data_IF_929198625955
#
_entry.id   IF_929198625955
#
_cell.length_a   1.000
_cell.length_b   1.000
_cell.length_c   1.000
_cell.angle_alpha   90.00
_cell.angle_beta   90.00
_cell.angle_gamma   90.00
#
_symmetry.space_group_name_H-M   'P 1'
#
loop_
_entity.id
_entity.type
_entity.pdbx_description
1 polymer ?
#
# COMPACT_ATOMS: atom_id res chain seq x y z
N UNK A 1 -17.28 -7.80 16.76
CA UNK A 1 -17.71 -9.12 15.66
C UNK A 1 -15.86 -9.19 15.62
N UNK A 2 -15.80 -10.51 15.50
CA UNK A 2 -14.42 -10.63 15.20
C UNK A 2 -13.92 -10.56 13.87
N UNK A 3 -12.99 -10.29 12.92
CA UNK A 3 -12.18 -10.76 11.71
C UNK A 3 -12.76 -11.76 11.02
N UNK A 4 -13.08 -11.32 9.64
CA UNK A 4 -13.15 -12.90 9.15
C UNK A 4 -11.86 -12.90 8.34
N UNK A 5 -11.41 -14.44 7.61
CA UNK A 5 -10.16 -14.53 6.65
C UNK A 5 -10.14 -13.53 5.61
N UNK A 6 -10.94 -12.71 4.91
CA UNK A 6 -11.24 -11.99 4.24
C UNK A 6 -10.75 -10.77 4.56
N UNK A 7 -11.03 -10.62 5.99
CA UNK A 7 -11.09 -9.19 6.56
C UNK A 7 -9.35 -9.21 6.61
N UNK A 8 -9.07 -10.41 7.32
CA UNK A 8 -7.33 -10.45 7.60
C UNK A 8 -6.47 -10.04 6.49
N UNK A 9 -6.91 -10.81 5.03
CA UNK A 9 -6.31 -10.52 3.77
C UNK A 9 -6.56 -9.33 3.44
N UNK A 10 -7.39 -8.52 3.39
CA UNK A 10 -7.78 -6.87 3.02
C UNK A 10 -6.62 -6.21 4.03
N UNK A 11 -6.73 -6.23 5.21
CA UNK A 11 -5.89 -5.78 6.22
C UNK A 11 -4.42 -5.65 5.91
N UNK A 12 -4.29 -6.98 5.48
CA UNK A 12 -2.27 -7.04 5.09
C UNK A 12 -2.54 -6.26 3.45
N UNK A 13 -2.87 -6.46 2.79
CA UNK A 13 -3.14 -6.19 1.42
C UNK A 13 -3.20 -4.10 1.34
N UNK A 14 -4.24 -3.75 1.69
CA UNK A 14 -4.40 -2.42 1.99
C UNK A 14 -3.06 -1.39 2.81
N UNK A 15 -2.26 -2.47 3.49
CA UNK A 15 -1.55 -1.71 4.43
C UNK A 15 -0.02 -1.33 3.82
N UNK A 16 0.23 -1.82 2.94
CA UNK A 16 1.79 -1.82 2.09
C UNK A 16 1.46 -0.51 1.02
N UNK A 17 2.40 0.39 1.04
CA UNK A 17 2.83 1.15 -0.36
C UNK A 17 3.81 0.42 -1.00
N UNK A 18 3.92 0.30 -2.25
CA UNK A 18 5.53 -0.25 -2.98
C UNK A 18 6.22 -0.27 -1.96
N UNK A 19 6.76 1.28 -1.86
CA UNK A 19 8.65 1.30 -0.90
C UNK A 19 8.02 0.85 0.30
N UNK A 20 7.14 0.91 1.49
CA UNK A 20 6.73 0.28 2.23
C UNK A 20 6.99 -1.11 2.58
N UNK A 21 6.22 -1.67 1.62
CA UNK A 21 6.21 -3.57 1.15
C UNK A 21 8.43 -3.86 1.59
N UNK A 22 8.94 -3.22 0.27
CA UNK A 22 10.21 -3.12 -0.05
C UNK A 22 10.57 -3.36 1.13
N UNK A 23 10.44 -2.42 1.86
CA UNK A 23 11.48 -1.60 2.86
C UNK A 23 11.19 -3.07 4.22
N UNK A 24 9.75 -3.51 4.52
CA UNK A 24 9.41 -4.51 4.94
C UNK A 24 10.21 -5.90 4.85
N UNK A 25 9.65 -6.64 3.42
CA UNK A 25 10.54 -7.38 3.26
C UNK A 25 12.12 -7.68 3.05
N UNK A 26 12.97 -6.55 2.74
CA UNK A 26 14.19 -6.69 3.68
C UNK A 26 14.68 -6.45 4.65
N UNK A 27 13.65 -6.62 6.04
CA UNK A 27 14.12 -6.83 7.48
C UNK A 27 14.72 -8.04 7.54
N UNK A 28 15.68 -7.83 8.30
CA UNK A 28 16.61 -9.37 8.65
C UNK A 28 15.99 -10.45 9.77
N UNK A 29 14.71 -9.73 10.57
CA UNK A 29 14.59 -10.54 11.93
C UNK A 29 12.80 -10.17 12.26
N UNK A 30 12.44 -10.66 13.20
CA UNK A 30 11.23 -10.38 13.65
C UNK A 30 10.72 -9.15 14.31
N UNK A 31 12.38 -8.91 15.05
CA UNK A 31 12.65 -7.88 15.93
C UNK A 31 12.46 -6.64 15.08
N UNK A 32 13.28 -6.89 14.00
CA UNK A 32 13.28 -5.68 13.03
C UNK A 32 11.66 -5.27 12.78
N UNK A 33 11.24 -6.16 12.41
CA UNK A 33 9.88 -5.61 11.50
C UNK A 33 8.86 -5.11 12.92
N UNK A 34 8.90 -5.43 14.19
CA UNK A 34 8.10 -5.32 15.25
C UNK A 34 8.50 -3.49 15.52
N UNK A 35 9.84 -3.15 15.29
CA UNK A 35 10.45 -1.98 15.20
C UNK A 35 9.75 -1.24 14.50
N UNK A 36 9.97 -2.13 13.10
CA UNK A 36 9.49 -1.23 11.55
C UNK A 36 8.05 -0.71 11.66
N UNK A 37 7.19 -1.39 12.36
CA UNK A 37 5.54 -1.22 12.63
C UNK A 37 5.66 -0.42 13.80
N UNK A 38 6.09 -0.13 14.90
CA UNK A 38 5.61 0.92 15.40
C UNK A 38 6.21 2.31 15.23
N UNK A 39 7.61 2.12 14.16
CA UNK A 39 7.86 3.09 13.66
C UNK A 39 6.80 4.08 12.16
N UNK A 40 6.25 2.89 11.80
CA UNK A 40 4.95 3.34 10.82
C UNK A 40 3.58 3.97 11.26
N UNK A 41 3.28 3.81 12.70
CA UNK A 41 2.12 4.37 13.36
C UNK A 41 3.02 5.58 14.28
N UNK A 42 4.04 5.71 14.63
CA UNK A 42 4.31 6.92 14.76
C UNK A 42 5.00 7.86 13.97
N UNK A 43 5.42 7.84 12.77
CA UNK A 43 5.79 9.05 11.28
C UNK A 43 4.54 9.63 11.31
N UNK A 44 2.71 8.86 11.78
CA UNK A 44 1.82 9.46 10.76
C UNK A 44 1.02 9.71 11.76
N UNK A 45 0.55 10.76 12.41
CA UNK A 45 -0.53 11.44 13.26
C UNK A 45 -1.55 11.26 13.04
N UNK A 46 -2.08 10.71 12.13
CA UNK A 46 -3.41 10.54 10.91
C UNK A 46 -3.55 8.73 11.41
N UNK A 47 -5.07 8.97 11.79
CA UNK A 47 -5.52 7.44 11.67
C UNK A 47 -5.15 6.63 10.30
N UNK A 48 -4.22 5.71 9.87
CA UNK A 48 -4.33 5.19 8.52
C UNK A 48 -6.08 4.42 8.45
N UNK A 49 -6.60 4.94 7.21
CA UNK A 49 -8.00 4.60 6.83
C UNK A 49 -7.82 4.28 5.50
N UNK A 50 -8.77 3.45 5.07
CA UNK A 50 -9.14 3.18 3.62
C UNK A 50 -10.35 2.65 3.77
N UNK A 51 -11.32 3.12 2.16
CA UNK A 51 -12.96 2.51 2.13
C UNK A 51 -12.44 1.52 1.15
N UNK A 52 -12.96 0.30 1.29
CA UNK A 52 -13.37 -0.98 0.56
C UNK A 52 -14.01 -0.37 -0.35
N UNK A 53 -12.95 -1.20 -1.67
CA UNK A 53 -13.42 -0.61 -3.40
C UNK A 53 -15.18 -1.68 -4.19
N UNK A 54 -15.39 -0.90 -4.46
CA UNK A 54 -16.32 -2.00 -5.33
C UNK A 54 -15.37 -3.02 -5.74
N UNK A 55 -16.38 -4.21 -5.43
CA UNK A 55 -16.10 -5.77 -5.86
C UNK A 55 -15.35 -6.17 -4.89
N UNK A 56 -15.18 -5.17 -3.91
CA UNK A 56 -14.59 -6.01 -2.25
C UNK A 56 -15.76 -6.43 -1.48
N UNK A 57 -15.32 -7.34 -0.48
CA UNK A 57 -16.21 -8.05 0.68
C UNK A 57 -16.41 -6.87 1.41
N UNK A 58 -18.05 -6.40 1.95
CA UNK A 58 -18.28 -5.02 2.41
C UNK A 58 -17.77 -3.72 1.75
N UNK A 59 -17.99 -3.93 0.85
CA UNK A 59 -17.60 -2.69 -0.29
C UNK A 59 -18.19 -1.33 -0.36
N UNK A 60 -17.48 -0.21 0.18
CA UNK A 60 -17.91 0.95 0.92
C UNK A 60 -17.57 1.44 2.05
N UNK A 61 -17.44 0.11 2.87
CA UNK A 61 -16.93 0.21 4.42
C UNK A 61 -15.84 1.00 4.81
N UNK A 62 -15.88 1.71 5.97
CA UNK A 62 -14.91 2.26 6.27
C UNK A 62 -13.57 1.12 6.91
N UNK A 63 -12.40 1.14 6.88
CA UNK A 63 -11.17 0.19 7.34
C UNK A 63 -10.75 1.03 8.24
N UNK A 64 -10.20 0.35 8.82
CA UNK A 64 -8.67 1.42 10.18
C UNK A 64 -7.67 0.34 10.97
N UNK A 65 -6.44 1.39 10.58
CA UNK A 65 -5.58 0.14 11.50
C UNK A 65 -5.55 1.15 12.92
N UNK A 66 -4.99 0.62 14.13
CA UNK A 66 -4.10 1.04 15.11
C UNK A 66 -3.41 0.38 15.87
N UNK A 67 -2.14 1.13 16.25
CA UNK A 67 -1.06 0.57 16.22
C UNK A 67 -1.39 -0.54 17.77
N UNK A 68 -0.17 -1.46 17.77
CA UNK A 68 -0.26 -3.01 18.89
C UNK A 68 0.92 -3.31 18.61
N UNK A 69 1.82 -3.30 19.71
CA UNK A 69 3.29 -3.83 20.10
C UNK A 69 3.94 -4.89 18.90
N UNK A 70 2.72 -5.61 18.69
CA UNK A 70 2.93 -7.10 17.72
C UNK A 70 2.64 -7.20 16.55
N UNK A 71 1.97 -5.82 16.02
CA UNK A 71 1.37 -5.94 15.00
C UNK A 71 0.47 -4.72 15.12
N UNK A 72 -1.23 -4.88 14.35
CA UNK A 72 -1.82 -3.54 14.24
C UNK A 72 -3.53 -4.19 14.96
N UNK A 73 -3.97 -3.25 15.05
CA UNK A 73 -6.00 -3.65 15.73
C UNK A 73 -5.81 -3.40 14.30
N UNK A 74 -7.18 -3.85 13.20
CA UNK A 74 -7.84 -3.75 12.21
C UNK A 74 -9.68 -3.72 12.66
N UNK A 75 -10.06 -2.54 12.43
CA UNK A 75 -11.39 -2.55 12.32
C UNK A 75 -12.22 -2.04 11.12
N UNK A 76 -13.58 -2.80 10.81
CA UNK A 76 -14.13 -2.59 9.53
C UNK A 76 -15.61 -2.28 9.93
N UNK A 77 -15.91 -1.40 9.34
CA UNK A 77 -17.00 -0.65 9.44
C UNK A 77 -18.53 -1.45 8.68
N UNK A 78 -18.55 -2.83 9.06
CA UNK A 78 -19.35 -3.78 8.39
C UNK A 78 -20.88 -3.21 7.91
N UNK A 79 -21.69 -3.80 7.31
CA UNK A 79 -23.32 -3.31 7.36
C UNK A 79 -23.66 -3.87 8.44
N UNK A 80 -23.26 -4.90 9.34
CA UNK A 80 -23.62 -5.78 10.01
C UNK A 80 -23.55 -5.80 11.52
N UNK A 81 -22.36 -4.43 11.42
CA UNK A 81 -21.68 -3.62 12.87
C UNK A 81 -20.20 -4.26 12.79
N UNK A 82 -19.29 -3.55 13.89
CA UNK A 82 -17.93 -3.64 13.87
C UNK A 82 -17.26 -4.55 14.16
N UNK A 83 -16.60 -5.19 13.08
CA UNK A 83 -15.80 -6.55 13.27
C UNK A 83 -14.02 -5.68 13.75
N UNK A 84 -13.85 -6.52 14.21
CA UNK A 84 -12.60 -5.59 14.80
C UNK A 84 -11.22 -7.48 15.24
N UNK A 85 -9.83 -7.00 15.12
CA UNK A 85 -9.39 -7.81 15.58
C UNK A 85 -7.55 -7.40 15.47
N UNK A 86 -6.53 -7.97 15.78
CA UNK A 86 -5.16 -8.25 16.01
C UNK A 86 -5.03 -8.91 14.98
N UNK A 87 -3.78 -8.13 14.14
CA UNK A 87 -3.12 -8.73 12.84
C UNK A 87 -1.78 -8.72 13.56
N UNK A 88 -1.06 -9.68 13.57
CA UNK A 88 0.15 -9.86 13.91
C UNK A 88 1.31 -9.62 13.22
N UNK A 89 2.31 -8.80 12.98
CA UNK A 89 3.44 -8.77 12.14
C UNK A 89 4.17 -9.89 11.70
N UNK A 90 3.86 -11.16 12.45
CA UNK A 90 4.71 -12.59 11.77
C UNK A 90 3.58 -13.44 11.00
N UNK A 91 2.38 -13.03 11.27
CA UNK A 91 1.18 -13.04 10.16
C UNK A 91 1.27 -12.39 8.70
N UNK A 92 1.53 -11.24 9.13
CA UNK A 92 1.78 -10.82 7.73
C UNK A 92 3.36 -10.81 7.01
N UNK A 93 3.52 -11.59 7.67
CA UNK A 93 5.10 -11.79 6.99
C UNK A 93 4.88 -13.05 6.26
N UNK A 94 4.34 -13.93 6.77
CA UNK A 94 4.40 -14.96 6.49
C UNK A 94 2.85 -15.03 4.90
N UNK A 95 1.94 -14.08 5.03
CA UNK A 95 1.12 -13.73 3.98
C UNK A 95 2.22 -13.53 3.00
N UNK A 96 2.85 -12.91 3.05
CA UNK A 96 3.79 -11.82 1.80
C UNK A 96 4.71 -13.01 1.25
N UNK A 97 5.50 -13.92 2.23
CA UNK A 97 5.74 -14.80 1.97
C UNK A 97 5.67 -15.94 1.09
N UNK A 98 4.31 -16.43 1.46
CA UNK A 98 3.87 -17.16 0.34
C UNK A 98 3.73 -16.90 -1.50
N UNK A 99 3.51 -15.56 -1.43
CA UNK A 99 3.74 -15.09 -2.82
C UNK A 99 4.95 -14.37 -3.57
N UNK A 100 5.96 -13.72 -2.35
CA UNK A 100 7.56 -13.51 -2.40
C UNK A 100 8.25 -14.49 -3.23
N UNK A 101 8.53 -14.18 -4.84
CA UNK A 101 9.63 -15.13 -5.72
C UNK A 101 10.42 -13.75 -5.74
N UNK A 102 11.57 -14.37 -6.35
CA UNK A 102 12.94 -13.82 -7.00
C UNK A 102 12.32 -12.68 -7.80
N UNK A 103 11.48 -12.97 -8.87
CA UNK A 103 10.82 -12.76 -9.70
C UNK A 103 10.04 -11.03 -9.87
N UNK A 104 9.08 -11.53 -8.54
CA UNK A 104 8.27 -10.56 -8.18
C UNK A 104 9.09 -9.76 -7.13
N UNK A 105 9.94 -9.95 -6.41
CA UNK A 105 10.86 -9.48 -5.50
C UNK A 105 11.31 -8.12 -6.44
N UNK A 106 12.43 -8.73 -7.76
CA UNK A 106 12.83 -7.82 -8.43
C UNK A 106 11.83 -6.73 -9.10
N UNK A 107 10.95 -7.24 -9.46
CA UNK A 107 9.87 -6.15 -10.21
C UNK A 107 9.48 -5.28 -8.97
N UNK A 108 9.41 -5.25 -7.91
CA UNK A 108 8.90 -4.43 -6.46
C UNK A 108 10.31 -3.34 -6.37
N UNK A 109 11.42 -4.16 -6.71
CA UNK A 109 12.71 -2.99 -6.74
C UNK A 109 12.95 -2.32 -7.60
N UNK A 110 12.74 -2.63 -9.06
CA UNK A 110 13.28 -1.95 -10.14
C UNK A 110 11.72 -1.15 -10.55
N UNK A 111 10.17 -1.00 -9.84
CA UNK A 111 9.49 0.12 -9.51
C UNK A 111 9.46 0.97 -8.34
N UNK A 112 10.01 0.59 -7.30
CA UNK A 112 10.24 1.05 -6.16
C UNK A 112 11.52 2.43 -6.90
N UNK A 113 12.46 2.09 -7.37
CA UNK A 113 13.73 2.54 -7.95
C UNK A 113 13.60 3.40 -9.12
N UNK A 114 12.50 3.15 -10.12
CA UNK A 114 12.12 3.62 -10.74
C UNK A 114 11.20 5.06 -10.13
N UNK A 115 10.40 5.02 -9.67
CA UNK A 115 9.79 5.96 -8.49
C UNK A 115 10.40 7.22 -7.97
N UNK A 116 11.33 6.38 -7.23
CA UNK A 116 12.15 7.33 -6.55
C UNK A 116 13.65 7.97 -7.36
N UNK A 117 13.99 7.47 -8.74
CA UNK A 117 14.50 8.44 -9.50
C UNK A 117 13.84 9.36 -10.68
N UNK A 118 12.41 9.14 -10.62
CA UNK A 118 11.55 9.71 -11.14
C UNK A 118 11.21 11.04 -10.29
N UNK A 119 11.02 10.90 -9.51
CA UNK A 119 10.79 11.87 -8.23
C UNK A 119 11.27 12.66 -7.94
N UNK A 120 12.48 12.05 -7.97
CA UNK A 120 13.83 13.00 -7.56
C UNK A 120 14.69 13.49 -8.62
N UNK A 121 14.35 13.02 -10.29
CA UNK A 121 14.94 14.12 -11.26
C UNK A 121 13.16 14.98 -11.33
N UNK A 122 12.24 15.51 -10.39
CA UNK A 122 11.56 16.36 -10.29
C UNK A 122 12.10 17.82 -10.40
N UNK A 123 11.74 18.76 -11.40
CA UNK A 123 12.30 20.17 -11.63
C UNK A 123 11.33 20.89 -10.88
N UNK A 124 11.07 21.54 -9.77
CA UNK A 124 10.08 22.41 -9.37
C UNK A 124 10.06 23.60 -10.49
N UNK A 125 9.02 24.20 -11.26
CA UNK A 125 9.60 25.52 -12.13
C UNK A 125 10.67 26.36 -11.85
N UNK A 126 12.27 25.76 -12.80
CA UNK A 126 12.83 26.78 -12.74
C UNK A 126 12.59 27.63 -13.45
N UNK A 127 12.40 29.07 -13.46
CA UNK A 127 12.96 30.01 -14.97
C UNK A 127 13.47 29.22 -16.22
N UNK A 128 13.03 29.12 -17.02
CA UNK A 128 13.20 30.12 -18.22
C UNK A 128 11.71 29.95 -19.35
N UNK A 129 10.94 28.93 -18.55
CA UNK A 129 9.73 29.37 -19.54
C UNK A 129 8.71 30.42 -18.96
N UNK A 130 8.13 31.02 -20.42
CA UNK A 130 8.04 32.46 -20.62
C UNK A 130 6.65 32.76 -19.59
N UNK A 131 5.72 31.35 -19.97
CA UNK A 131 4.38 31.26 -18.92
C UNK A 131 4.31 29.95 -18.42
N UNK A 132 3.44 29.78 -17.34
CA UNK A 132 3.09 28.45 -16.78
C UNK A 132 2.16 27.65 -18.00
N UNK A 133 1.51 27.83 -19.18
CA UNK A 133 0.78 27.28 -19.82
C UNK A 133 2.04 26.31 -21.12
N UNK A 134 3.54 26.67 -21.13
CA UNK A 134 4.27 26.29 -21.70
C UNK A 134 5.01 25.77 -21.10
N UNK A 135 5.15 25.44 -19.38
CA UNK A 135 5.84 25.04 -18.86
C UNK A 135 5.24 23.76 -18.48
N UNK A 136 3.47 24.31 -18.56
CA UNK A 136 2.47 22.94 -18.44
C UNK A 136 2.54 21.62 -19.65
N UNK A 137 2.64 22.21 -20.42
CA UNK A 137 2.92 21.85 -21.65
C UNK A 137 4.11 20.98 -22.05
N UNK A 138 5.06 21.55 -22.04
CA UNK A 138 6.62 21.02 -22.54
C UNK A 138 6.96 20.37 -21.07
N UNK A 139 6.72 20.07 -19.87
CA UNK A 139 7.33 19.52 -19.11
C UNK A 139 6.24 18.54 -17.83
N UNK A 140 5.38 19.87 -17.48
CA UNK A 140 4.45 18.76 -16.24
C UNK A 140 3.80 17.26 -16.55
N UNK A 141 2.88 18.03 -17.99
CA UNK A 141 2.17 16.92 -18.47
C UNK A 141 2.95 15.31 -18.98
N UNK A 142 3.80 15.68 -19.71
CA UNK A 142 5.08 14.62 -19.62
C UNK A 142 5.50 14.03 -19.05
N UNK A 143 5.69 14.97 -17.86
CA UNK A 143 5.93 14.43 -16.45
C UNK A 143 4.96 13.02 -15.84
N UNK A 144 4.14 14.07 -15.53
CA UNK A 144 2.58 13.51 -14.90
C UNK A 144 1.98 11.87 -15.79
N UNK A 145 2.34 11.95 -16.73
CA UNK A 145 1.65 10.76 -17.52
C UNK A 145 2.77 9.96 -17.37
N UNK A 146 4.18 9.65 -16.97
CA UNK A 146 4.92 9.12 -16.68
C UNK A 146 5.06 8.48 -15.35
N UNK A 147 4.95 9.63 -14.06
CA UNK A 147 4.24 9.61 -13.09
C UNK A 147 3.38 8.26 -12.80
N UNK A 148 2.61 8.74 -13.52
CA UNK A 148 0.92 7.33 -13.50
C UNK A 148 1.41 6.18 -13.96
N UNK A 149 2.08 6.29 -15.40
CA UNK A 149 2.84 4.74 -15.69
C UNK A 149 3.44 4.43 -14.90
N UNK A 150 4.59 4.71 -14.38
CA UNK A 150 5.83 4.25 -12.97
C UNK A 150 4.67 3.73 -11.80
N UNK A 151 3.34 4.53 -11.61
CA UNK A 151 2.45 4.05 -10.09
C UNK A 151 1.67 3.08 -10.58
N UNK A 152 1.22 2.97 -11.83
CA UNK A 152 0.63 1.71 -12.48
C UNK A 152 1.54 0.98 -12.22
N UNK A 153 2.89 0.55 -12.31
CA UNK A 153 4.03 -0.28 -12.69
C UNK A 153 3.72 -1.21 -11.64
N UNK A 154 4.12 -0.13 -10.09
CA UNK A 154 4.46 -0.58 -8.91
C UNK A 154 3.22 -0.51 -8.18
N UNK A 155 2.17 -0.13 -8.48
CA UNK A 155 0.91 -1.13 -7.68
C UNK A 155 0.67 -2.16 -8.37
N UNK A 156 1.15 -2.89 -9.87
CA UNK A 156 0.93 -4.15 -10.20
C UNK A 156 1.97 -4.76 -9.59
N UNK A 157 3.04 -4.82 -9.34
CA UNK A 157 4.51 -5.26 -8.60
C UNK A 157 3.81 -5.60 -7.14
N UNK A 158 3.01 -4.65 -6.09
CA UNK A 158 2.66 -4.63 -4.97
C UNK A 158 1.42 -5.79 -4.65
N UNK A 159 0.53 -5.46 -5.68
CA UNK A 159 -0.38 -6.58 -5.88
C UNK A 159 0.23 -7.95 -6.63
N UNK A 160 1.15 -7.78 -7.49
CA UNK A 160 1.76 -9.44 -7.47
C UNK A 160 2.24 -10.15 -6.21
N UNK A 161 2.58 -9.59 -5.21
CA UNK A 161 3.00 -9.79 -3.82
C UNK A 161 2.14 -9.94 -2.14
N UNK A 162 1.16 -8.68 -2.57
CA UNK A 162 0.25 -8.42 -1.33
C UNK A 162 -1.00 -9.47 -1.82
N UNK A 163 -1.31 -10.20 -0.51
CA UNK A 163 -2.90 -11.23 -1.30
C UNK A 163 -3.65 -10.44 -2.22
N UNK A 164 -4.78 -11.29 -2.85
CA UNK A 164 -5.47 -11.01 -3.49
C UNK A 164 -6.83 -10.52 -2.95
N UNK A 165 -7.15 -9.37 -3.00
CA UNK A 165 -8.71 -9.18 -3.07
C UNK A 165 -8.93 -10.39 -3.33
N UNK A 166 -10.31 -10.82 -2.88
CA UNK A 166 -11.16 -11.84 -3.12
C UNK A 166 -12.54 -11.12 -3.92
N UNK A 167 -12.43 -11.24 -4.91
CA UNK A 167 -13.77 -10.59 -5.98
C UNK A 167 -15.34 -11.61 -5.13
N UNK A 168 -15.80 -11.24 -4.76
CA UNK A 168 -17.11 -11.00 -4.58
C UNK A 168 -18.21 -10.70 -5.52
N UNK A 169 -18.89 -11.91 -6.34
CA UNK A 169 -19.97 -11.56 -7.32
C UNK A 169 -20.91 -10.45 -6.85
N UNK A 170 -21.16 -9.70 -7.96
CA UNK A 170 -22.07 -8.72 -8.02
C UNK A 170 -23.51 -9.09 -7.28
N UNK A 171 -23.93 -8.56 -6.35
CA UNK A 171 -25.10 -9.45 -5.62
C UNK A 171 -26.83 -9.19 -6.48
N UNK A 172 -26.72 -8.76 -7.78
CA UNK A 172 -27.39 -8.33 -8.65
C UNK A 172 -26.47 -8.71 -10.20
#
# INVERSE_FOLDING_TARGET
MNLTDDDVTMAVRDFFTPATLKEFVDLPDHLARLRWGTRQFEEDDRPRTVRRLEGEPDAGSLTRWSPSPSGFVYEVEAPAGIRSGLVMWHDVHTAIERRLTPVRYGTLCEAVEAIAAHDAAYIPCPVPFRTPEIWEAAFHRAWARQSSELALRASAALDAICPAAVAQPALF
#
